data_IF_107455653652
#
_entry.id   IF_107455653652
#
_cell.length_a   1.000
_cell.length_b   1.000
_cell.length_c   1.000
_cell.angle_alpha   90.00
_cell.angle_beta   90.00
_cell.angle_gamma   90.00
#
_symmetry.space_group_name_H-M   'P 1'
#
loop_
_entity.id
_entity.type
_entity.pdbx_description
1 polymer ?
#
# COMPACT_ATOMS: atom_id res chain seq x y z
N UNK A 1 -12.96 -19.45 -1.88
CA UNK A 1 -12.30 -21.06 -2.06
C UNK A 1 -13.85 -21.75 -1.62
N UNK A 2 -13.49 -22.82 -2.33
CA UNK A 2 -14.67 -24.23 -2.08
C UNK A 2 -14.80 -24.89 -1.11
N UNK A 3 -16.04 -25.04 -0.70
CA UNK A 3 -16.19 -25.72 0.64
C UNK A 3 -15.79 -26.73 1.43
N UNK A 4 -15.48 -27.68 0.33
CA UNK A 4 -14.93 -28.91 -0.03
C UNK A 4 -13.59 -28.91 0.58
N UNK A 5 -12.75 -28.18 -0.29
CA UNK A 5 -11.46 -27.67 -0.12
C UNK A 5 -11.27 -27.30 1.17
N UNK A 6 -11.57 -26.52 1.79
CA UNK A 6 -11.32 -26.19 3.43
C UNK A 6 -11.85 -27.17 4.39
N UNK A 7 -12.92 -27.95 4.58
CA UNK A 7 -12.60 -28.79 4.92
C UNK A 7 -12.03 -30.04 5.30
N UNK A 8 -11.48 -30.47 3.41
CA UNK A 8 -10.56 -31.51 3.54
C UNK A 8 -9.02 -30.99 4.30
N UNK A 9 -8.38 -29.59 4.41
CA UNK A 9 -7.46 -29.30 4.49
C UNK A 9 -7.59 -28.83 6.02
N UNK A 10 -8.49 -28.85 6.94
CA UNK A 10 -9.20 -28.70 7.73
C UNK A 10 -8.69 -29.45 8.77
N UNK A 11 -9.49 -31.13 8.16
CA UNK A 11 -8.83 -32.20 8.64
C UNK A 11 -7.53 -32.99 8.89
N UNK A 12 -6.77 -32.12 7.45
CA UNK A 12 -5.28 -32.50 7.52
C UNK A 12 -4.84 -31.49 8.51
N UNK A 13 -4.91 -30.80 9.40
CA UNK A 13 -4.55 -29.96 10.31
C UNK A 13 -4.41 -28.55 9.60
N UNK A 14 -4.22 -28.28 8.66
CA UNK A 14 -4.05 -27.01 8.42
C UNK A 14 -5.02 -25.95 8.68
N UNK A 15 -4.33 -24.34 9.15
CA UNK A 15 -5.21 -23.64 9.24
C UNK A 15 -5.64 -22.48 8.25
N UNK A 16 -6.99 -22.54 8.03
CA UNK A 16 -7.14 -21.33 7.09
C UNK A 16 -7.34 -19.92 7.77
N UNK A 17 -7.15 -19.29 6.82
CA UNK A 17 -7.06 -17.48 7.73
C UNK A 17 -6.77 -16.22 6.10
N UNK A 18 -6.58 -15.36 6.67
CA UNK A 18 -6.43 -14.31 5.48
C UNK A 18 -5.10 -13.90 6.25
N UNK A 19 -4.46 -12.71 5.58
CA UNK A 19 -2.92 -12.53 5.98
C UNK A 19 -3.09 -11.92 7.27
N UNK A 20 -4.07 -10.96 8.27
CA UNK A 20 -4.02 -10.37 8.96
C UNK A 20 -4.53 -11.70 10.27
N UNK A 21 -4.74 -12.70 10.08
CA UNK A 21 -5.17 -14.34 10.57
C UNK A 21 -3.67 -14.55 10.81
N UNK A 22 -2.98 -14.78 9.57
CA UNK A 22 -1.52 -14.91 9.74
C UNK A 22 -0.66 -14.25 10.32
N UNK A 23 -0.76 -13.48 10.58
CA UNK A 23 0.25 -12.17 11.14
C UNK A 23 -0.18 -11.69 12.87
N UNK A 24 -1.34 -12.36 12.77
CA UNK A 24 -2.09 -11.81 14.26
C UNK A 24 -2.21 -10.96 14.54
N UNK A 25 -2.75 -9.72 13.20
CA UNK A 25 -2.73 -8.36 13.58
C UNK A 25 -4.28 -7.81 14.21
N UNK A 26 -3.93 -6.84 14.80
CA UNK A 26 -5.48 -6.36 15.86
C UNK A 26 -6.33 -5.90 14.85
N UNK A 27 -7.68 -5.72 14.68
CA UNK A 27 -8.20 -4.65 13.57
C UNK A 27 -7.58 -3.77 13.14
N UNK A 28 -7.11 -2.72 13.67
CA UNK A 28 -6.25 -1.19 13.62
C UNK A 28 -5.28 -1.82 13.03
N UNK A 29 -4.42 -2.67 13.23
CA UNK A 29 -2.92 -2.75 12.92
C UNK A 29 -3.30 -3.33 11.46
N UNK A 30 -4.25 -4.26 11.12
CA UNK A 30 -4.46 -4.78 9.77
C UNK A 30 -5.38 -3.46 8.98
N UNK A 31 -5.85 -2.41 8.90
CA UNK A 31 -6.14 -1.43 8.01
C UNK A 31 -5.47 -0.51 8.17
N UNK A 32 -3.96 -0.23 8.94
CA UNK A 32 -3.08 0.59 8.95
C UNK A 32 -1.89 -0.14 7.55
N UNK A 33 -1.59 -1.61 7.79
CA UNK A 33 -1.57 -1.92 6.52
C UNK A 33 -1.73 -1.89 4.90
N UNK A 34 -2.92 -2.14 5.76
CA UNK A 34 -3.99 -1.86 3.86
C UNK A 34 -3.88 -0.24 3.36
N UNK A 35 -4.27 0.48 4.33
CA UNK A 35 -3.89 2.00 4.00
C UNK A 35 -2.93 2.04 3.34
N UNK A 36 -2.03 1.78 4.33
CA UNK A 36 -0.06 2.27 3.70
C UNK A 36 0.16 1.51 2.53
N UNK A 37 -0.35 0.21 2.48
CA UNK A 37 -0.23 -0.91 1.06
C UNK A 37 -0.38 0.06 -0.27
N UNK A 38 -2.18 0.36 -0.30
CA UNK A 38 -3.17 0.99 -1.29
C UNK A 38 -2.44 2.43 -1.48
N UNK A 39 -2.07 3.70 -0.45
CA UNK A 39 -1.51 5.07 -0.77
C UNK A 39 0.33 4.49 -1.44
N UNK A 40 0.84 3.42 -1.13
CA UNK A 40 2.25 3.22 -1.75
C UNK A 40 2.15 3.22 -3.09
N UNK A 41 1.14 1.95 -3.21
CA UNK A 41 0.94 1.17 -4.70
C UNK A 41 0.26 2.53 -5.52
N UNK A 42 -0.67 3.38 -4.89
CA UNK A 42 -1.26 4.75 -5.79
C UNK A 42 -0.14 5.49 -5.86
N UNK A 43 0.90 5.86 -5.23
CA UNK A 43 2.05 6.63 -5.20
C UNK A 43 3.26 6.43 -6.43
N UNK A 44 2.94 5.06 -6.46
CA UNK A 44 3.83 4.70 -7.76
C UNK A 44 3.06 5.12 -9.23
N UNK A 45 1.40 4.49 -9.05
CA UNK A 45 0.89 4.63 -10.27
C UNK A 45 0.40 6.22 -10.56
N UNK A 46 0.33 6.98 -9.99
CA UNK A 46 0.34 8.56 -10.05
C UNK A 46 1.70 9.11 -10.39
N UNK A 47 2.62 9.05 -10.08
CA UNK A 47 4.04 9.21 -10.47
C UNK A 47 4.15 8.88 -11.92
N UNK A 48 3.51 7.45 -12.77
CA UNK A 48 3.87 7.41 -13.80
C UNK A 48 2.83 7.92 -14.80
N UNK A 49 1.71 7.89 -14.17
CA UNK A 49 0.60 8.99 -14.90
C UNK A 49 1.12 10.58 -15.21
N UNK A 50 1.80 10.94 -14.27
CA UNK A 50 2.41 12.61 -13.95
C UNK A 50 3.64 12.34 -14.98
N UNK A 51 4.09 11.33 -15.62
CA UNK A 51 5.21 11.00 -16.57
C UNK A 51 6.39 11.75 -15.77
N UNK A 52 6.56 11.11 -14.44
CA UNK A 52 7.66 11.58 -13.50
C UNK A 52 8.37 10.47 -13.63
N UNK A 53 9.90 10.12 -13.54
CA UNK A 53 10.83 8.89 -13.17
C UNK A 53 11.09 9.05 -11.64
N UNK A 54 11.38 8.29 -10.36
CA UNK A 54 11.32 8.43 -9.39
C UNK A 54 12.63 9.33 -9.20
N UNK A 55 13.55 9.62 -10.00
CA UNK A 55 14.70 10.68 -9.81
C UNK A 55 14.29 12.31 -10.07
N UNK A 56 13.43 12.20 -10.94
CA UNK A 56 12.45 13.26 -11.31
C UNK A 56 11.27 13.74 -10.60
N UNK A 57 10.61 12.83 -9.42
CA UNK A 57 9.64 12.88 -8.24
C UNK A 57 10.77 13.32 -6.85
N UNK A 58 11.66 12.46 -6.86
CA UNK A 58 12.76 12.50 -6.41
C UNK A 58 13.34 13.95 -6.21
N UNK A 59 13.77 14.74 -7.01
CA UNK A 59 14.12 16.38 -7.20
C UNK A 59 13.39 17.24 -6.63
N UNK A 60 11.62 17.17 -7.15
CA UNK A 60 10.58 17.67 -6.57
C UNK A 60 10.46 17.87 -5.19
N UNK A 61 10.84 16.37 -4.54
CA UNK A 61 10.94 16.52 -2.72
C UNK A 61 11.83 17.01 -2.10
N UNK A 62 13.19 17.57 -2.99
CA UNK A 62 13.96 17.41 -2.25
C UNK A 62 15.00 16.33 -1.53
N UNK A 63 14.46 14.94 -2.12
CA UNK A 63 15.16 13.83 -1.56
C UNK A 63 15.80 12.77 -2.35
N UNK A 64 16.19 11.31 -2.05
CA UNK A 64 16.81 10.77 -2.65
C UNK A 64 15.79 9.74 -3.98
N UNK A 65 16.24 8.96 -5.01
CA UNK A 65 15.57 8.23 -5.75
C UNK A 65 15.59 7.51 -4.67
N UNK A 66 16.40 6.37 -3.90
CA UNK A 66 15.91 5.36 -3.35
C UNK A 66 14.95 5.73 -2.59
N UNK A 67 14.81 6.73 -1.92
CA UNK A 67 13.56 7.15 -1.05
C UNK A 67 12.28 6.88 -1.96
N UNK A 68 11.88 7.62 -3.11
CA UNK A 68 11.29 7.31 -3.78
C UNK A 68 11.16 5.84 -3.90
N UNK A 69 11.88 4.70 -4.50
CA UNK A 69 11.37 3.75 -4.54
C UNK A 69 11.10 3.19 -3.30
N UNK A 70 11.64 3.20 -1.96
CA UNK A 70 11.03 2.79 -0.75
C UNK A 70 9.47 2.85 -0.53
N UNK A 71 9.00 4.60 -0.94
CA UNK A 71 7.88 5.03 -0.88
C UNK A 71 6.86 3.94 -1.40
N UNK A 72 7.11 3.45 -2.85
CA UNK A 72 6.22 3.04 -4.26
C UNK A 72 6.26 1.36 -3.56
N UNK A 73 7.35 0.96 -2.74
CA UNK A 73 7.23 -0.55 -2.45
C UNK A 73 6.68 -0.75 -0.60
N UNK A 74 6.36 0.07 -0.54
CA UNK A 74 5.48 0.19 1.08
C UNK A 74 6.68 -0.14 1.87
N UNK A 75 8.28 0.38 2.26
CA UNK A 75 9.16 0.21 3.09
C UNK A 75 8.77 0.20 4.36
N UNK A 76 9.22 -0.59 5.51
CA UNK A 76 8.79 -0.59 6.71
C UNK A 76 9.07 1.24 7.17
N UNK A 77 10.52 1.63 6.85
CA UNK A 77 11.23 3.23 6.59
C UNK A 77 10.05 4.32 7.02
N UNK A 78 9.29 3.87 5.76
CA UNK A 78 8.69 5.20 4.91
C UNK A 78 7.01 5.33 6.38
N UNK A 79 6.67 6.56 6.32
CA UNK A 79 5.90 7.02 6.77
C UNK A 79 4.52 6.74 5.81
N UNK A 80 3.13 7.53 6.66
CA UNK A 80 2.07 7.03 5.64
C UNK A 80 2.13 8.98 5.14
N UNK A 81 2.87 9.99 6.37
CA UNK A 81 2.44 11.54 6.10
C UNK A 81 3.74 11.46 4.68
N UNK A 82 5.07 10.57 4.54
CA UNK A 82 6.12 10.32 3.36
C UNK A 82 5.28 10.45 2.13
N UNK A 83 4.54 8.79 2.14
CA UNK A 83 3.94 8.46 1.16
C UNK A 83 2.95 9.81 0.64
N UNK A 84 1.73 10.39 1.83
CA UNK A 84 0.86 11.42 0.81
C UNK A 84 1.25 12.53 0.33
N UNK A 85 2.97 13.23 0.86
CA UNK A 85 3.45 14.28 0.39
C UNK A 85 4.00 13.48 -0.87
N UNK A 86 4.46 12.63 -1.36
CA UNK A 86 4.81 12.26 -2.62
C UNK A 86 3.62 12.50 -3.78
N UNK A 87 2.54 11.77 -3.19
CA UNK A 87 1.19 11.86 -3.92
C UNK A 87 0.99 13.30 -4.38
N UNK A 88 0.96 14.48 -3.18
CA UNK A 88 0.39 15.67 -3.29
C UNK A 88 1.77 16.17 -4.55
N UNK A 89 2.76 15.70 -4.21
CA UNK A 89 3.99 16.56 -5.41
C UNK A 89 4.01 16.04 -6.75
N UNK A 90 3.39 15.10 -6.65
CA UNK A 90 2.80 13.90 -8.11
C UNK A 90 1.68 14.81 -8.65
N UNK A 91 1.47 15.45 -7.96
CA UNK A 91 -0.28 16.35 -8.59
C UNK A 91 -1.27 15.39 -8.06
N UNK A 92 -1.70 14.07 -7.23
CA UNK A 92 -2.96 13.52 -6.69
C UNK A 92 -3.42 14.88 -5.94
N UNK A 93 -5.20 14.40 -6.76
CA UNK A 93 -5.66 15.41 -5.85
C UNK A 93 -6.58 14.87 -4.47
N UNK A 94 -7.15 15.76 -3.46
CA UNK A 94 -8.02 15.03 -2.73
C UNK A 94 -8.76 14.01 -2.59
N UNK A 95 -9.25 14.58 -3.40
CA UNK A 95 -10.66 13.70 -4.61
C UNK A 95 -9.89 11.71 -4.22
N UNK A 96 -8.89 12.10 -5.28
CA UNK A 96 -8.20 10.24 -5.72
C UNK A 96 -7.89 9.86 -4.07
N UNK A 97 -7.12 10.66 -3.50
CA UNK A 97 -6.74 10.61 -2.19
C UNK A 97 -8.08 9.79 -1.13
N UNK A 98 -8.64 9.69 -1.38
CA UNK A 98 -10.10 9.76 -0.53
C UNK A 98 -10.62 8.21 -1.39
N UNK A 99 -10.80 8.43 -2.70
CA UNK A 99 -10.87 7.00 -3.14
C UNK A 99 -10.28 6.17 -2.84
N UNK A 100 -8.74 6.30 -2.50
CA UNK A 100 -7.90 5.47 -2.30
C UNK A 100 -7.92 4.94 -0.78
N UNK A 101 -8.60 5.70 -0.12
CA UNK A 101 -8.90 5.29 1.54
C UNK A 101 -9.86 4.41 1.45
N UNK A 102 -11.37 4.92 0.62
CA UNK A 102 -12.52 4.48 0.82
C UNK A 102 -12.27 2.82 0.35
N UNK A 103 -11.33 3.08 -0.69
CA UNK A 103 -10.83 1.63 -0.74
C UNK A 103 -12.22 0.34 -1.17
N UNK A 104 -12.29 0.71 -3.27
CA UNK A 104 -13.36 0.33 -3.76
C UNK A 104 -12.88 -1.38 -4.05
N UNK A 105 -13.32 -1.86 -3.55
CA UNK A 105 -13.40 -3.26 -3.40
C UNK A 105 -13.71 -3.81 -5.23
#
# INVERSE_FOLDING_TARGET
>A
MDAEKRKRLEAAGWTLGNASDFLGLTPVEAELVELKTRLALFAKEQRRVSNLSQNALAKKMGSSQSRIAKIESGDPSVSLDLIVRALLTSGATRQELAQVIVGTN
#
